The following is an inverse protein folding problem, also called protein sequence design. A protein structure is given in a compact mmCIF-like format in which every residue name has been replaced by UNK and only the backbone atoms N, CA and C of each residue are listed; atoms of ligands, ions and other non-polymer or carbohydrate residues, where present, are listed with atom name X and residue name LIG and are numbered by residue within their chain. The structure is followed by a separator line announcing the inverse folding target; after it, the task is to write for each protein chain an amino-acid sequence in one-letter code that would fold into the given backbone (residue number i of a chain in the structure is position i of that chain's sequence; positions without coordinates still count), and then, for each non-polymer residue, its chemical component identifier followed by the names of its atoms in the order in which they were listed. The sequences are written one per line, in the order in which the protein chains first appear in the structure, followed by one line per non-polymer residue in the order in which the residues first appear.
data_IF_644959051567
#
_entry.id   IF_644959051567
#
_cell.length_a   1.000
_cell.length_b   1.000
_cell.length_c   1.000
_cell.angle_alpha   90.00
_cell.angle_beta   90.00
_cell.angle_gamma   90.00
#
_symmetry.space_group_name_H-M   'P 1'
#
loop_
_entity.id
_entity.type
_entity.pdbx_description
1 polymer ?
#
# COMPACT_ATOMS: atom_id res chain seq x y z
N UNK A 1 -0.71 11.27 11.97
CA UNK A 1 -2.79 11.36 11.71
C UNK A 1 -2.51 11.65 10.13
N UNK A 2 -3.60 10.83 9.76
CA UNK A 2 -4.24 11.25 8.54
C UNK A 2 -4.82 12.29 8.18
N UNK A 3 -4.68 13.26 6.95
CA UNK A 3 -4.78 14.46 7.36
C UNK A 3 -6.30 14.47 6.01
N UNK A 4 -6.79 13.58 6.11
CA UNK A 4 -7.82 13.07 4.91
C UNK A 4 -8.60 11.75 5.48
N UNK A 5 -10.12 11.86 5.11
CA UNK A 5 -11.36 10.75 5.39
C UNK A 5 -10.38 9.84 5.12
N UNK A 6 -10.51 8.74 6.13
CA UNK A 6 -10.28 7.72 5.58
C UNK A 6 -11.28 6.31 5.70
N UNK A 7 -11.55 6.25 4.32
CA UNK A 7 -12.96 5.40 4.22
C UNK A 7 -12.64 3.63 4.83
N UNK A 8 -13.45 3.71 5.52
CA UNK A 8 -14.09 1.95 5.43
C UNK A 8 -13.52 0.94 4.52
N UNK A 9 -13.02 -0.03 5.13
CA UNK A 9 -12.94 -1.01 4.00
C UNK A 9 -13.98 -2.26 3.35
N UNK A 10 -14.77 -2.01 3.69
CA UNK A 10 -16.18 -2.01 3.31
C UNK A 10 -16.56 -1.22 2.20
N UNK A 11 -16.73 0.19 2.22
CA UNK A 11 -16.80 1.02 1.65
C UNK A 11 -15.56 1.11 0.54
N UNK A 12 -14.60 0.27 0.48
CA UNK A 12 -13.73 -0.09 -1.05
C UNK A 12 -14.17 -0.47 -1.91
N UNK A 13 -13.40 -0.14 -3.05
CA UNK A 13 -13.74 -0.41 -4.25
C UNK A 13 -13.15 -2.08 -4.02
N UNK A 14 -13.75 -3.60 -4.99
CA UNK A 14 -12.99 -4.72 -5.29
C UNK A 14 -11.72 -4.99 -5.03
N UNK A 15 -11.34 -4.41 -5.66
CA UNK A 15 -9.60 -4.41 -5.82
C UNK A 15 -8.50 -3.55 -4.35
N UNK A 16 -9.33 -2.78 -3.99
CA UNK A 16 -8.32 -2.06 -2.50
C UNK A 16 -9.23 -2.78 -1.67
N UNK A 17 -10.35 -3.21 -1.52
CA UNK A 17 -10.79 -4.26 -0.18
C UNK A 17 -10.34 -5.20 -0.10
N UNK A 18 -9.73 -5.98 -0.81
CA UNK A 18 -8.56 -7.76 -0.67
C UNK A 18 -7.64 -6.92 -0.70
N UNK A 19 -6.63 -6.25 -0.70
CA UNK A 19 -5.45 -5.89 -1.09
C UNK A 19 -5.62 -4.99 1.02
N UNK A 20 -6.86 -4.29 1.12
CA UNK A 20 -6.68 -4.05 2.78
C UNK A 20 -7.35 -5.67 3.84
N UNK A 21 -7.90 -6.21 3.44
CA UNK A 21 -8.23 -7.28 3.83
C UNK A 21 -6.94 -8.71 4.03
N UNK A 22 -6.04 -8.17 3.27
CA UNK A 22 -4.77 -9.03 3.01
C UNK A 22 -3.54 -8.80 3.65
N UNK A 23 -3.57 -6.91 4.11
CA UNK A 23 -2.95 -6.20 4.89
C UNK A 23 -3.35 -6.88 6.25
N UNK A 24 -4.20 -6.54 6.85
CA UNK A 24 -4.78 -6.74 8.20
C UNK A 24 -4.82 -8.58 8.29
N UNK A 25 -4.38 -9.28 7.60
CA UNK A 25 -4.38 -10.43 7.98
C UNK A 25 -2.88 -10.99 8.18
N UNK A 26 -2.45 -10.03 7.23
CA UNK A 26 -0.75 -9.90 7.67
C UNK A 26 -0.34 -9.05 9.21
N UNK A 27 -1.61 -8.37 9.89
CA UNK A 27 -1.51 -7.40 11.12
C UNK A 27 -0.28 -6.20 10.78
N UNK A 28 -0.89 -5.79 9.12
CA UNK A 28 -0.06 -4.53 8.52
C UNK A 28 -1.64 -3.49 9.00
N UNK A 29 -0.74 -2.43 8.61
CA UNK A 29 -1.95 -0.91 8.27
C UNK A 29 -2.42 -0.79 7.56
N UNK A 30 -3.71 -1.03 7.67
CA UNK A 30 -4.51 -0.35 6.03
C UNK A 30 -5.41 0.67 5.38
N UNK A 31 -4.40 2.06 7.06
CA UNK A 31 -5.04 3.14 6.66
C UNK A 31 -4.30 3.53 4.66
N UNK A 32 -3.40 3.29 4.86
CA UNK A 32 -2.90 3.29 3.05
C UNK A 32 -3.96 3.39 1.87
N UNK A 33 -4.88 2.18 1.97
CA UNK A 33 -5.65 1.41 1.24
C UNK A 33 -7.12 2.30 1.25
N UNK A 34 -7.26 2.55 2.90
CA UNK A 34 -8.50 3.50 3.53
C UNK A 34 -8.08 4.91 3.00
N UNK A 35 -6.97 5.45 2.36
CA UNK A 35 -6.73 6.57 2.17
C UNK A 35 -7.06 6.93 0.42
N UNK A 36 -6.59 5.53 0.10
CA UNK A 36 -6.65 5.54 -1.64
C UNK A 36 -8.05 5.10 -2.20
N UNK A 37 -8.88 5.12 -1.12
CA UNK A 37 -10.03 4.81 -1.26
C UNK A 37 -10.33 6.41 -1.81
N UNK A 38 -10.10 7.57 -1.40
CA UNK A 38 -10.91 8.59 -1.83
C UNK A 38 -10.32 8.73 -3.64
N UNK A 39 -9.74 8.03 -4.19
CA UNK A 39 -9.02 8.24 -5.38
C UNK A 39 -8.55 6.70 -6.00
N UNK A 40 -10.11 5.87 -6.03
CA UNK A 40 -9.42 4.18 -6.46
C UNK A 40 -8.82 4.19 -7.70
N UNK A 41 -9.36 4.46 -9.16
CA UNK A 41 -8.46 4.17 -10.52
C UNK A 41 -7.31 4.76 -10.33
N UNK A 42 -7.26 5.84 -9.72
CA UNK A 42 -5.36 6.52 -9.28
C UNK A 42 -4.25 5.69 -8.82
N UNK A 43 -4.75 5.04 -7.34
CA UNK A 43 -4.27 3.69 -6.69
C UNK A 43 -4.33 2.55 -7.59
N UNK A 44 -5.27 1.97 -8.07
CA UNK A 44 -5.48 0.79 -8.84
C UNK A 44 -4.20 1.03 -10.05
N UNK A 45 -4.71 1.91 -11.22
CA UNK A 45 -3.55 2.00 -11.77
C UNK A 45 -2.02 2.34 -11.53
N UNK A 46 -1.32 2.90 -10.46
CA UNK A 46 -0.48 2.65 -9.52
C UNK A 46 -0.45 1.66 -9.02
N UNK A 47 -1.20 0.48 -8.48
CA UNK A 47 -0.96 -0.80 -7.95
C UNK A 47 -0.52 -1.95 -9.33
N UNK A 48 -1.23 -1.42 -10.49
CA UNK A 48 -0.96 -2.30 -11.84
C UNK A 48 0.48 -1.91 -12.07
N UNK A 49 1.30 -1.20 -11.81
CA UNK A 49 2.26 -0.81 -12.40
C UNK A 49 3.35 -1.20 -11.06
N UNK A 50 3.28 -1.24 -9.93
CA UNK A 50 4.19 -1.65 -8.58
C UNK A 50 3.60 -2.68 -8.08
N UNK A 51 3.00 -3.23 -8.20
CA UNK A 51 2.56 -4.96 -7.51
C UNK A 51 3.75 -5.84 -7.94
N UNK A 52 3.92 -5.56 -9.67
CA UNK A 52 5.12 -6.80 -10.15
C UNK A 52 6.52 -6.37 -9.44
N UNK A 53 6.51 -5.12 -9.40
CA UNK A 53 8.13 -4.44 -8.69
C UNK A 53 8.20 -5.25 -7.54
N UNK A 54 7.45 -5.03 -6.70
CA UNK A 54 6.99 -5.75 -5.27
C UNK A 54 7.15 -7.13 -5.03
N UNK A 55 5.86 -7.97 -6.03
CA UNK A 55 5.95 -9.35 -5.24
C UNK A 55 7.00 -10.11 -5.93
N UNK A 56 6.95 -9.44 -7.67
CA UNK A 56 7.77 -10.33 -8.21
C UNK A 56 9.11 -10.27 -8.60
N UNK A 57 10.59 -10.75 -9.23
CA UNK A 57 11.51 -10.55 -10.00
C UNK A 57 12.45 -11.19 -9.20
N UNK A 58 13.90 -10.58 -9.79
CA UNK A 58 15.22 -11.27 -8.94
C UNK A 58 15.81 -11.44 -7.68
N UNK A 59 14.97 -9.79 -7.36
CA UNK A 59 15.33 -9.51 -5.73
C UNK A 59 14.52 -10.05 -4.48
N UNK A 60 14.94 -10.73 -3.29
CA UNK A 60 14.09 -11.03 -2.03
C UNK A 60 13.37 -10.33 -1.47
N UNK A 61 12.83 -10.69 -1.15
CA UNK A 61 11.65 -9.87 -0.85
C UNK A 61 11.75 -8.79 0.52
N UNK A 62 12.67 -9.79 1.53
CA UNK A 62 13.34 -8.95 2.43
C UNK A 62 14.20 -7.76 2.08
N UNK A 63 15.29 -7.91 0.62
CA UNK A 63 15.65 -6.82 0.35
C UNK A 63 15.48 -5.56 0.04
N UNK A 64 14.06 -5.87 -0.56
CA UNK A 64 13.21 -5.39 -1.47
C UNK A 64 12.82 -4.11 -0.36
N UNK A 65 12.27 -4.54 1.01
CA UNK A 65 11.83 -4.05 1.97
C UNK A 65 12.79 -3.13 2.53
N UNK A 66 14.47 -3.36 2.41
CA UNK A 66 15.16 -2.62 3.14
C UNK A 66 15.37 -1.76 2.63
N UNK A 67 15.71 -1.90 0.90
CA UNK A 67 15.89 -0.08 0.16
C UNK A 67 14.56 0.30 0.05
N UNK A 68 13.44 -0.08 0.28
CA UNK A 68 12.37 1.01 0.46
C UNK A 68 12.62 1.73 2.07
N UNK A 69 12.74 0.49 2.82
CA UNK A 69 12.68 1.86 3.93
C UNK A 69 13.76 2.62 4.01
N UNK A 70 15.16 2.36 3.45
CA UNK A 70 15.79 3.24 3.18
C UNK A 70 15.81 4.73 2.20
N UNK A 71 14.88 4.36 1.19
CA UNK A 71 14.19 4.95 0.42
C UNK A 71 13.24 6.22 1.38
N UNK A 72 12.43 5.65 2.31
CA UNK A 72 11.41 6.34 3.30
C UNK A 72 12.17 7.11 4.13
N UNK A 73 13.16 6.51 5.04
CA UNK A 73 14.48 7.06 5.33
C UNK A 73 15.11 8.76 5.09
N UNK A 74 15.42 8.30 4.04
CA UNK A 74 16.33 9.59 3.17
C UNK A 74 14.98 10.31 2.29
N UNK A 75 13.34 10.57 2.25
CA UNK A 75 12.70 11.13 1.84
C UNK A 75 11.94 11.66 3.31
N UNK A 76 12.41 11.08 4.50
CA UNK A 76 11.93 11.76 5.86
C UNK A 76 10.46 11.32 5.80
N UNK A 77 10.01 10.32 5.17
CA UNK A 77 8.79 9.66 5.23
C UNK A 77 8.86 8.89 6.56
N UNK A 78 8.04 9.27 7.92
CA UNK A 78 7.01 8.18 8.56
C UNK A 78 6.75 6.91 7.89
N UNK A 79 7.61 5.74 8.16
CA UNK A 79 7.13 4.72 8.48
C UNK A 79 6.05 3.67 9.38
#
# INVERSE_FOLDING_TARGET
MARIKLIPTEDLTPGLREIAKGAEAHKLNPAIFQAAGNLPAAYEAFWDFYGPLKLAGLLEQRLKELVRLKIADLNDCAT
#
